data_IF_201222577680
#
_entry.id   IF_201222577680
#
_cell.length_a   1.000
_cell.length_b   1.000
_cell.length_c   1.000
_cell.angle_alpha   90.00
_cell.angle_beta   90.00
_cell.angle_gamma   90.00
#
_symmetry.space_group_name_H-M   'P 1'
#
loop_
_entity.id
_entity.type
_entity.pdbx_description
1 polymer ?
#
# COMPACT_ATOMS: atom_id res chain seq x y z
N UNK A 1 4.43 19.56 -0.07
CA UNK A 1 4.03 18.12 0.36
C UNK A 1 3.92 18.23 1.71
N UNK A 2 3.03 17.63 2.45
CA UNK A 2 2.84 17.63 3.58
C UNK A 2 2.95 15.85 4.06
N UNK A 3 4.03 15.78 4.53
CA UNK A 3 4.59 14.20 4.81
C UNK A 3 3.39 13.93 6.00
N UNK A 4 2.65 14.33 6.88
CA UNK A 4 2.33 14.25 7.80
C UNK A 4 0.85 14.19 7.78
N UNK A 5 0.50 14.52 6.20
CA UNK A 5 -1.25 14.63 6.59
C UNK A 5 -1.45 13.22 5.92
N UNK A 6 -2.43 12.40 6.30
CA UNK A 6 -2.99 11.07 5.97
C UNK A 6 -3.11 10.98 4.30
N UNK A 7 -3.27 11.63 3.44
CA UNK A 7 -3.17 11.46 1.89
C UNK A 7 -1.67 11.06 1.42
N UNK A 8 -0.57 12.07 1.90
CA UNK A 8 0.78 12.13 1.91
C UNK A 8 1.21 10.99 2.58
N UNK A 9 0.65 10.78 3.55
CA UNK A 9 1.15 8.77 4.15
C UNK A 9 0.72 7.70 3.36
N UNK A 10 -0.69 7.99 2.71
CA UNK A 10 -0.76 6.85 2.28
C UNK A 10 -0.31 6.60 0.53
N UNK A 11 -0.28 7.67 -0.27
CA UNK A 11 0.76 7.85 -1.12
C UNK A 11 2.04 7.50 -1.12
N UNK A 12 2.91 7.48 -0.09
CA UNK A 12 4.12 6.98 0.38
C UNK A 12 4.56 5.71 0.32
N UNK A 13 3.05 5.24 1.31
CA UNK A 13 3.28 3.71 1.34
C UNK A 13 2.83 3.16 0.14
N UNK A 14 1.78 3.69 -0.59
CA UNK A 14 1.88 2.75 -2.03
C UNK A 14 2.71 2.79 -2.36
N UNK A 15 3.57 3.67 -3.12
CA UNK A 15 4.38 3.64 -3.68
C UNK A 15 5.76 2.98 -3.22
N UNK A 16 5.83 3.16 -1.97
CA UNK A 16 6.90 2.35 -1.17
C UNK A 16 6.60 0.54 -1.81
N UNK A 17 5.70 0.35 -1.29
CA UNK A 17 4.57 -0.91 -1.55
C UNK A 17 4.69 -1.63 -2.78
N UNK A 18 4.33 -0.42 -3.90
CA UNK A 18 4.25 -1.11 -5.25
C UNK A 18 5.72 -1.03 -6.16
N UNK A 19 7.37 -0.18 -5.06
CA UNK A 19 8.38 -0.62 -5.47
C UNK A 19 9.05 -1.69 -5.01
N UNK A 20 9.07 -2.10 -4.33
CA UNK A 20 8.96 -3.72 -3.24
C UNK A 20 7.83 -4.65 -3.90
N UNK A 21 6.96 -5.11 -4.37
CA UNK A 21 6.06 -5.74 -4.49
C UNK A 21 5.87 -6.01 -5.97
N UNK A 22 5.62 -4.56 -7.04
CA UNK A 22 5.56 -4.96 -8.36
C UNK A 22 3.82 -5.12 -8.89
N UNK A 23 2.97 -4.96 -7.43
CA UNK A 23 1.79 -4.70 -8.01
C UNK A 23 1.25 -3.28 -9.40
N UNK A 24 0.23 -4.25 -9.81
CA UNK A 24 0.02 -3.34 -10.83
C UNK A 24 -1.20 -2.03 -10.61
N UNK A 25 -1.25 -0.66 -11.06
CA UNK A 25 -2.02 0.24 -10.82
C UNK A 25 -3.48 -0.06 -10.54
N UNK A 26 -3.97 -0.96 -11.07
CA UNK A 26 -5.48 -1.49 -10.66
C UNK A 26 -5.57 -2.57 -9.47
N UNK A 27 -4.73 -2.79 -8.70
CA UNK A 27 -4.75 -3.55 -7.55
C UNK A 27 -5.34 -2.43 -6.41
N UNK A 28 -4.69 -0.94 -6.47
CA UNK A 28 -4.23 -0.33 -5.88
C UNK A 28 -4.96 1.14 -5.73
N UNK A 29 -5.60 1.22 -7.08
CA UNK A 29 -6.35 2.27 -7.11
C UNK A 29 -7.67 1.69 -8.12
N UNK A 30 -8.62 2.86 -8.61
CA UNK A 30 -9.85 2.13 -9.32
C UNK A 30 -9.71 3.32 -10.57
N UNK A 31 -10.38 3.07 -11.47
CA UNK A 31 -10.32 3.80 -13.07
C UNK A 31 -10.40 5.34 -12.54
N UNK A 32 -11.32 5.29 -12.27
CA UNK A 32 -12.79 6.42 -12.04
C UNK A 32 -13.10 6.68 -10.92
N UNK A 33 -13.63 8.19 -10.12
CA UNK A 33 -14.45 7.65 -9.07
C UNK A 33 -16.04 7.20 -8.99
N UNK A 34 -16.18 6.61 -10.13
CA UNK A 34 -17.65 5.77 -10.21
C UNK A 34 -17.62 4.68 -10.27
N UNK A 35 -16.15 4.60 -10.13
CA UNK A 35 -15.72 2.65 -10.14
C UNK A 35 -16.12 2.08 -8.48
N UNK A 36 -17.00 1.42 -8.44
CA UNK A 36 -16.91 0.94 -7.85
C UNK A 36 -16.35 0.05 -7.00
N UNK A 37 -15.97 -0.42 -5.97
CA UNK A 37 -14.94 -0.88 -4.86
C UNK A 37 -15.07 -2.30 -5.33
N UNK A 38 -14.14 -3.50 -5.80
CA UNK A 38 -14.69 -4.97 -6.08
C UNK A 38 -13.90 -5.85 -5.25
N UNK A 39 -14.16 -7.08 -5.09
CA UNK A 39 -13.74 -8.15 -4.64
C UNK A 39 -12.37 -7.94 -5.25
N UNK A 40 -11.52 -8.30 -4.38
CA UNK A 40 -9.89 -8.50 -4.80
C UNK A 40 -8.99 -7.19 -4.85
N UNK A 41 -9.29 -6.30 -4.14
CA UNK A 41 -8.38 -4.96 -3.92
C UNK A 41 -7.99 -4.89 -2.72
N UNK A 42 -6.85 -4.37 -2.50
CA UNK A 42 -6.13 -4.65 -1.12
C UNK A 42 -6.70 -3.80 0.06
N UNK A 43 -6.95 -4.28 0.76
CA UNK A 43 -7.37 -3.63 2.18
C UNK A 43 -6.55 -3.80 3.35
N UNK A 44 -7.50 -3.19 4.32
CA UNK A 44 -6.27 -3.55 5.64
C UNK A 44 -6.30 -4.41 6.20
N UNK A 45 -6.98 -5.78 5.84
CA UNK A 45 -7.42 -6.96 6.19
C UNK A 45 -6.12 -7.76 4.94
N UNK A 46 -5.90 -7.08 4.03
CA UNK A 46 -5.08 -7.93 3.53
C UNK A 46 -3.23 -7.23 4.34
N UNK A 47 -3.34 -6.69 5.06
CA UNK A 47 -2.08 -6.44 5.72
C UNK A 47 -1.96 -7.35 6.87
N UNK A 48 -1.22 -8.50 6.66
CA UNK A 48 -0.74 -9.52 8.24
C UNK A 48 0.39 -9.46 8.66
N UNK A 49 0.58 -8.88 9.81
CA UNK A 49 1.66 -8.34 10.59
C UNK A 49 2.57 -9.78 11.29
N UNK A 50 3.84 -9.50 11.48
CA UNK A 50 4.93 -10.49 11.62
C UNK A 50 5.85 -10.09 12.20
N UNK A 51 5.63 -10.07 13.77
CA UNK A 51 6.37 -9.12 14.81
C UNK A 51 7.05 -10.02 15.70
N UNK A 52 7.85 -9.96 16.16
CA UNK A 52 8.91 -11.11 17.37
C UNK A 52 8.66 -12.36 17.25
N UNK A 53 9.11 -12.45 15.52
CA UNK A 53 8.87 -14.12 15.33
C UNK A 53 7.71 -14.91 15.28
N UNK A 54 6.51 -14.16 15.20
CA UNK A 54 5.39 -14.28 15.38
C UNK A 54 4.22 -13.74 14.53
N UNK A 55 3.09 -14.70 13.40
CA UNK A 55 2.02 -14.00 12.84
C UNK A 55 0.90 -13.64 13.62
N UNK A 56 0.54 -12.64 13.39
CA UNK A 56 -0.59 -12.11 13.68
C UNK A 56 -1.81 -11.72 13.15
N UNK A 57 -2.56 -12.76 13.94
CA UNK A 57 -3.80 -13.07 13.60
C UNK A 57 -5.01 -12.37 13.98
N UNK A 58 -4.52 -11.02 14.54
CA UNK A 58 -5.71 -10.18 14.47
C UNK A 58 -4.76 -8.59 13.68
N UNK A 59 -5.48 -7.57 14.19
CA UNK A 59 -4.95 -6.35 13.55
C UNK A 59 -3.82 -6.06 14.80
N UNK A 60 -2.58 -5.46 14.20
CA UNK A 60 -1.64 -5.07 15.57
C UNK A 60 -2.02 -3.73 16.26
N UNK A 61 -1.43 -3.58 17.37
CA UNK A 61 -1.56 -3.05 18.39
C UNK A 61 -0.47 -1.48 18.03
N UNK A 62 -0.87 -0.32 18.15
CA UNK A 62 -0.03 0.73 18.42
C UNK A 62 1.58 0.61 18.93
N UNK A 63 1.47 -0.36 19.70
CA UNK A 63 2.77 -1.01 20.54
C UNK A 63 3.44 -1.71 20.04
N UNK A 64 2.91 -2.88 19.61
CA UNK A 64 3.67 -3.68 18.83
C UNK A 64 4.23 -3.07 17.20
N UNK A 65 3.33 -1.96 16.58
CA UNK A 65 3.93 -1.37 15.19
C UNK A 65 4.95 -0.56 15.35
N UNK A 66 5.16 -0.36 16.86
CA UNK A 66 6.66 0.44 17.56
C UNK A 66 7.71 0.07 17.76
N UNK A 67 7.22 -1.40 17.95
CA UNK A 67 8.74 -2.53 18.34
C UNK A 67 9.53 -2.97 16.63
N UNK A 68 8.84 -2.54 15.60
CA UNK A 68 9.36 -3.54 14.50
C UNK A 68 10.83 -3.12 14.54
N UNK A 69 11.36 -4.19 14.03
CA UNK A 69 13.04 -4.32 14.08
C UNK A 69 13.38 -5.35 13.18
N UNK A 70 14.43 -5.35 12.04
CA UNK A 70 15.02 -6.29 11.62
C UNK A 70 14.87 -7.71 11.49
N UNK A 71 14.04 -8.62 10.85
CA UNK A 71 13.09 -9.84 11.31
C UNK A 71 11.61 -9.63 10.76
N UNK A 72 11.44 -8.38 11.57
CA UNK A 72 9.99 -8.36 11.15
C UNK A 72 9.57 -7.87 10.19
N UNK A 73 8.02 -7.89 10.02
CA UNK A 73 7.46 -7.19 8.58
C UNK A 73 6.12 -7.36 8.15
N UNK A 74 5.43 -7.58 7.33
CA UNK A 74 4.14 -7.62 6.66
C UNK A 74 3.97 -8.37 5.47
N UNK A 75 3.37 -9.73 5.61
CA UNK A 75 3.11 -9.86 4.66
C UNK A 75 1.29 -9.37 3.84
N UNK A 76 1.14 -9.48 2.72
CA UNK A 76 0.56 -8.49 1.80
C UNK A 76 -0.09 -9.72 0.97
N UNK A 77 -1.33 -10.04 1.79
CA UNK A 77 -2.71 -10.78 1.02
C UNK A 77 -2.98 -10.37 -0.12
N UNK A 78 -2.49 -10.79 -1.42
CA UNK A 78 -3.54 -10.45 -2.66
C UNK A 78 -4.88 -10.66 -2.11
N UNK A 79 -5.70 -10.22 -2.57
CA UNK A 79 -7.43 -10.76 -3.15
C UNK A 79 -7.45 -11.26 -3.77
N UNK A 80 -8.73 -11.72 -4.17
CA UNK A 80 -8.86 -12.71 -5.16
C UNK A 80 -9.10 -12.19 -6.51
N UNK A 81 -9.09 -12.87 -7.79
CA UNK A 81 -8.56 -12.35 -9.11
C UNK A 81 -9.43 -12.82 -10.21
N UNK A 82 -9.91 -12.38 -11.14
CA UNK A 82 -10.98 -13.04 -12.27
C UNK A 82 -10.20 -14.29 -12.83
N UNK A 83 -9.32 -14.56 -12.78
CA UNK A 83 -8.54 -15.77 -12.80
C UNK A 83 -7.76 -16.71 -11.81
N UNK A 84 -8.44 -16.37 -10.30
CA UNK A 84 -8.10 -16.88 -9.24
C UNK A 84 -9.36 -16.21 -8.60
N UNK A 85 -10.48 -17.08 -8.20
CA UNK A 85 -11.70 -16.61 -7.62
C UNK A 85 -11.49 -16.85 -5.77
N UNK A 86 -10.15 -18.14 -5.96
CA UNK A 86 -10.47 -18.15 -4.38
C UNK A 86 -9.08 -17.22 -4.08
N UNK A 87 -7.87 -16.96 -4.85
CA UNK A 87 -6.94 -16.64 -3.81
C UNK A 87 -5.45 -18.00 -4.26
N UNK A 88 -6.16 -18.73 -4.73
CA UNK A 88 -5.39 -20.19 -4.58
C UNK A 88 -4.18 -20.38 -5.40
N UNK A 89 -4.17 -19.34 -6.94
CA UNK A 89 -2.80 -19.72 -7.69
C UNK A 89 -2.41 -18.81 -8.36
N UNK A 90 -2.69 -17.36 -7.99
CA UNK A 90 -1.94 -16.42 -8.47
C UNK A 90 -1.33 -15.67 -7.32
N UNK A 91 -2.47 -15.50 -5.89
CA UNK A 91 -2.18 -15.06 -4.70
C UNK A 91 -1.42 -15.83 -3.94
N UNK A 92 -1.49 -17.13 -4.25
CA UNK A 92 -0.85 -18.28 -3.32
C UNK A 92 0.74 -18.15 -2.63
N UNK A 93 1.19 -17.13 -2.86
CA UNK A 93 2.54 -16.92 -1.78
C UNK A 93 1.98 -14.93 -1.84
N UNK A 94 1.65 -14.68 -0.59
CA UNK A 94 1.27 -13.18 -0.31
C UNK A 94 3.22 -12.73 -0.11
N UNK A 95 3.19 -11.37 -0.48
CA UNK A 95 4.18 -10.69 -0.72
C UNK A 95 4.92 -10.23 0.58
N UNK A 96 6.36 -11.02 1.47
CA UNK A 96 7.09 -10.40 2.52
C UNK A 96 7.52 -8.88 2.55
N UNK A 97 6.86 -8.22 3.00
CA UNK A 97 7.76 -6.81 3.25
C UNK A 97 8.29 -6.50 4.45
N UNK A 98 9.74 -7.02 3.99
CA UNK A 98 10.80 -7.02 5.57
C UNK A 98 10.93 -5.35 6.23
N UNK A 99 10.72 -5.59 7.54
CA UNK A 99 10.99 -3.90 7.84
C UNK A 99 12.85 -4.22 7.81
N UNK A 100 13.28 -2.71 7.01
CA UNK A 100 14.53 -2.79 7.08
C UNK A 100 14.92 -1.41 7.58
N UNK A 101 15.56 -1.39 8.96
CA UNK A 101 16.17 -0.32 9.27
C UNK A 101 17.04 0.61 8.58
N UNK A 102 17.14 1.72 9.13
CA UNK A 102 17.82 2.75 7.57
C UNK A 102 17.99 2.60 6.10
N UNK A 103 17.29 2.61 5.68
CA UNK A 103 16.68 1.90 4.15
C UNK A 103 15.43 3.30 4.04
N UNK A 104 15.75 3.93 3.03
CA UNK A 104 14.71 5.18 2.56
C UNK A 104 14.21 4.06 1.77
N UNK A 105 14.01 3.20 1.10
CA UNK A 105 12.88 2.28 0.50
C UNK A 105 12.63 1.39 1.70
N UNK A 106 11.77 1.26 2.64
CA UNK A 106 10.25 0.24 3.18
C UNK A 106 9.23 0.84 2.98
N UNK A 107 8.59 0.05 2.57
CA UNK A 107 7.53 -0.62 2.36
C UNK A 107 6.92 -1.04 4.16
N UNK A 108 7.38 -2.13 4.56
CA UNK A 108 6.88 -2.10 6.19
C UNK A 108 6.87 -1.27 6.47
N UNK A 109 7.80 0.11 6.75
CA UNK A 109 7.75 1.16 7.40
C UNK A 109 6.92 2.28 7.05
N UNK A 110 6.44 2.06 5.71
CA UNK A 110 5.63 2.63 5.20
C UNK A 110 4.50 2.71 5.89
N UNK A 111 3.89 1.35 5.68
CA UNK A 111 2.61 0.73 6.17
C UNK A 111 2.20 0.56 7.64
N UNK A 112 3.41 1.12 7.97
CA UNK A 112 3.14 1.12 10.09
C UNK A 112 2.73 2.39 9.89
N UNK A 113 2.84 3.53 9.23
CA UNK A 113 2.60 5.14 9.51
C UNK A 113 1.40 5.35 9.01
N UNK A 114 1.06 4.03 8.05
CA UNK A 114 -0.62 4.38 7.37
C UNK A 114 -1.29 3.33 8.23
N UNK A 115 -1.29 2.37 9.11
CA UNK A 115 -2.60 1.63 9.72
C UNK A 115 -2.04 3.03 10.82
N UNK A 116 -1.07 3.15 11.77
CA UNK A 116 -1.76 4.25 13.00
C UNK A 116 -2.30 5.85 12.44
N UNK A 117 -2.15 6.02 11.28
CA UNK A 117 -2.75 7.25 10.40
C UNK A 117 -4.39 6.86 11.04
N UNK A 118 -4.46 5.56 9.51
CA UNK A 118 -5.72 5.49 9.45
C UNK A 118 -6.86 4.67 10.26
N UNK A 119 -6.01 4.09 11.85
CA UNK A 119 -6.79 3.21 12.53
C UNK A 119 -8.06 2.48 12.72
N UNK A 120 -7.83 1.71 11.62
CA UNK A 120 -9.17 1.00 11.21
C UNK A 120 -8.75 -0.64 12.04
N UNK A 121 -10.17 -0.53 12.80
CA UNK A 121 -10.20 -1.91 13.66
C UNK A 121 -11.30 -2.71 13.10
N UNK A 122 -11.11 -3.97 13.79
CA UNK A 122 -12.37 -4.86 13.62
C UNK A 122 -12.51 -5.20 12.24
N UNK A 123 -14.04 -5.26 12.28
CA UNK A 123 -14.59 -6.22 10.81
C UNK A 123 -14.60 -5.10 9.88
N UNK A 124 -13.97 -3.91 10.35
CA UNK A 124 -14.30 -2.64 8.92
C UNK A 124 -12.77 -2.54 8.01
N UNK A 125 -11.77 -3.36 8.66
CA UNK A 125 -10.62 -3.46 7.83
C UNK A 125 -10.77 -4.39 6.78
N UNK A 126 -11.63 -5.08 6.81
CA UNK A 126 -12.28 -5.89 5.80
C UNK A 126 -12.65 -5.32 3.89
N UNK A 127 -12.86 -4.07 4.69
CA UNK A 127 -14.01 -3.28 3.88
C UNK A 127 -13.19 -2.13 3.44
N UNK A 128 -12.26 -1.64 4.27
CA UNK A 128 -11.71 -0.33 4.12
C UNK A 128 -10.79 -0.64 2.94
N UNK A 129 -10.50 0.19 1.92
CA UNK A 129 -9.41 -0.34 1.26
C UNK A 129 -8.40 0.74 1.79
N UNK A 130 -7.02 0.23 1.60
CA UNK A 130 -5.30 -0.08 2.20
C UNK A 130 -5.12 1.60 1.79
N UNK A 131 -4.84 1.65 0.39
CA UNK A 131 -4.77 2.97 -0.47
C UNK A 131 -5.36 3.86 -0.67
N UNK A 132 -5.92 5.41 -0.51
CA UNK A 132 -6.58 5.82 -0.51
C UNK A 132 -5.93 7.44 0.03
N UNK A 133 -7.01 8.19 -0.97
CA UNK A 133 -7.00 9.87 -0.62
C UNK A 133 -7.70 10.05 0.91
N UNK A 134 -8.12 9.21 1.39
CA UNK A 134 -8.62 9.44 2.81
C UNK A 134 -9.05 8.06 3.30
N UNK A 135 -9.51 7.82 4.15
CA UNK A 135 -9.58 6.39 4.63
C UNK A 135 -11.25 6.16 4.95
N UNK A 136 -11.23 4.78 3.89
CA UNK A 136 -12.35 4.33 3.64
C UNK A 136 -12.18 4.51 2.00
N UNK A 137 -11.89 5.48 1.43
CA UNK A 137 -11.70 6.03 0.16
C UNK A 137 -10.57 5.10 -0.71
N UNK A 138 -10.91 4.84 -2.15
CA UNK A 138 -9.47 4.29 -2.87
C UNK A 138 -9.31 5.38 -3.81
N UNK A 139 -7.81 5.26 -4.28
CA UNK A 139 -7.20 6.37 -5.19
C UNK A 139 -7.84 6.16 -6.67
N UNK A 140 -7.93 7.48 -7.26
CA UNK A 140 -8.25 7.06 -8.39
C UNK A 140 -6.99 6.62 -9.66
N UNK A 141 -7.06 6.54 -10.40
CA UNK A 141 -5.64 6.12 -11.37
C UNK A 141 -5.02 7.66 -11.69
N UNK A 142 -6.23 8.57 -11.92
CA UNK A 142 -5.72 9.55 -12.01
C UNK A 142 -4.82 10.26 -10.66
N UNK A 143 -5.43 10.35 -9.54
CA UNK A 143 -4.68 10.89 -8.01
C UNK A 143 -3.37 9.97 -8.48
N UNK A 144 -3.27 8.90 -8.37
CA UNK A 144 -1.57 8.69 -8.58
C UNK A 144 -0.98 8.47 -9.40
N UNK A 145 -1.15 8.70 -10.75
CA UNK A 145 -0.67 9.68 -12.10
C UNK A 145 -0.44 11.12 -11.53
N UNK A 146 -0.75 12.44 -10.64
CA UNK A 146 -0.64 13.37 -10.49
C UNK A 146 0.38 13.09 -9.67
N UNK A 147 0.50 12.08 -8.32
CA UNK A 147 1.09 11.83 -7.01
C UNK A 147 2.47 11.59 -7.41
N UNK A 148 2.61 11.14 -8.80
CA UNK A 148 3.54 10.77 -9.29
C UNK A 148 4.51 11.40 -9.91
N UNK A 149 3.61 12.44 -10.99
CA UNK A 149 4.26 13.26 -11.37
C UNK A 149 5.22 14.45 -10.18
N UNK A 150 4.19 15.10 -9.18
CA UNK A 150 4.62 15.15 -7.99
C UNK A 150 5.56 14.81 -7.42
N UNK A 151 6.18 13.75 -7.36
CA UNK A 151 7.30 12.82 -6.50
C UNK A 151 8.69 13.09 -7.69
N UNK A 152 8.23 12.79 -8.83
CA UNK A 152 9.21 12.96 -9.77
C UNK A 152 9.45 14.54 -10.17
N UNK A 153 8.89 15.56 -9.98
CA UNK A 153 8.96 16.58 -10.44
C UNK A 153 9.99 17.17 -8.99
N UNK A 154 9.11 17.57 -8.01
CA UNK A 154 10.00 18.22 -6.90
C UNK A 154 10.58 16.93 -6.02
N UNK A 155 10.26 16.07 -5.99
CA UNK A 155 10.96 14.84 -5.00
C UNK A 155 12.81 14.31 -6.09
N UNK A 156 12.58 14.07 -7.21
CA UNK A 156 13.54 13.63 -8.43
C UNK A 156 14.32 14.63 -9.10
N UNK A 157 13.82 15.70 -9.16
CA UNK A 157 13.71 16.69 -10.29
C UNK A 157 14.05 16.31 -11.57
N UNK A 158 13.09 15.75 -12.02
CA UNK A 158 12.80 15.09 -13.43
C UNK A 158 12.33 16.15 -14.06
N UNK A 159 12.65 16.89 -15.13
CA UNK A 159 12.02 18.16 -16.02
C UNK A 159 10.32 17.64 -16.38
N UNK A 160 9.76 18.86 -16.64
CA UNK A 160 8.09 18.76 -16.87
C UNK A 160 8.13 17.71 -18.52
N UNK A 161 8.48 18.01 -19.43
CA UNK A 161 8.66 17.67 -20.33
C UNK A 161 9.11 16.17 -20.81
N UNK A 162 9.64 15.52 -19.59
CA UNK A 162 10.17 14.00 -19.63
C UNK A 162 9.12 13.18 -18.83
N UNK A 163 8.03 14.07 -18.17
CA UNK A 163 6.93 13.32 -17.43
C UNK A 163 5.75 12.39 -18.52
N UNK A 164 5.82 12.23 -19.43
CA UNK A 164 5.10 11.89 -20.73
C UNK A 164 5.39 10.18 -20.74
N UNK A 165 7.16 10.06 -20.27
CA UNK A 165 7.09 8.87 -20.30
C UNK A 165 7.21 7.49 -19.40
N UNK A 166 6.65 8.66 -18.28
CA UNK A 166 6.63 8.23 -16.77
C UNK A 166 5.18 7.59 -16.54
N UNK A 167 4.92 6.88 -16.22
CA UNK A 167 3.25 6.16 -15.53
C UNK A 167 3.19 5.20 -14.63
N UNK A 168 2.01 5.10 -13.63
CA UNK A 168 2.16 4.11 -13.24
C UNK A 168 1.70 3.10 -13.42
N UNK A 169 2.16 1.88 -14.37
CA UNK A 169 1.80 0.47 -14.70
C UNK A 169 2.04 -0.75 -14.37
N UNK A 170 3.10 -0.76 -13.61
CA UNK A 170 3.98 -1.79 -12.86
C UNK A 170 5.46 -1.49 -12.44
N UNK A 171 5.43 -1.25 -11.22
CA UNK A 171 6.24 -0.89 -10.54
C UNK A 171 7.65 -1.68 -10.77
N UNK A 172 8.07 -2.90 -11.81
CA UNK A 172 8.97 -4.04 -11.86
C UNK A 172 10.02 -3.20 -11.94
#
# INVERSE_FOLDING_TARGET
VDWTSYHWIAVDACFQTLGEEGSRKDEVAKKTAATPFRKGRFTFASLVWFIGGKELRRAPTRAELLTLKPGDGVLLRHGISKNDPFGSYFAATPSFLAYREGSARCACRALVRLELAACVEGAARGRTPLFGPTVGEEFTHHQLDQALKLLLTQGAGVPEGDLEDYSVHSFR
#
